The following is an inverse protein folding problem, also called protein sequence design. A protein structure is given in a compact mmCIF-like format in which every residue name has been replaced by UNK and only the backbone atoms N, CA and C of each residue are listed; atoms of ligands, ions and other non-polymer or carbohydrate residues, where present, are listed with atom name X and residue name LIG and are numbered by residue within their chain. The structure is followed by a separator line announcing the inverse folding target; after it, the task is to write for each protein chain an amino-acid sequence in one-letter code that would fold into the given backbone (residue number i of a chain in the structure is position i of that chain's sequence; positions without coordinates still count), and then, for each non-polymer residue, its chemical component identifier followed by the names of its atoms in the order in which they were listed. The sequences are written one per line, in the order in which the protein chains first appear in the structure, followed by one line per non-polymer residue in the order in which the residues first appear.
data_IF_473315903354
#
_entry.id   IF_473315903354
#
_cell.length_a   1.000
_cell.length_b   1.000
_cell.length_c   1.000
_cell.angle_alpha   90.00
_cell.angle_beta   90.00
_cell.angle_gamma   90.00
#
_symmetry.space_group_name_H-M   'P 1'
#
loop_
_entity.id
_entity.type
_entity.pdbx_description
1 polymer ?
#
# COMPACT_ATOMS: atom_id res chain seq x y z
N UNK A 1 -3.18 4.37 12.25
CA UNK A 1 -2.47 4.15 11.24
C UNK A 1 -1.22 3.46 11.75
N UNK A 2 -0.95 2.58 13.07
CA UNK A 2 -0.09 1.85 13.32
C UNK A 2 0.17 0.26 12.65
N UNK A 3 -1.42 -0.48 12.49
CA UNK A 3 -1.61 -1.71 12.10
C UNK A 3 -1.41 -1.76 10.70
N UNK A 4 -1.32 -0.89 9.94
CA UNK A 4 -1.90 -1.38 8.29
C UNK A 4 -0.13 -1.42 8.01
N UNK A 5 0.71 -0.63 8.58
CA UNK A 5 1.98 -1.12 7.85
C UNK A 5 2.56 -2.31 7.78
N UNK A 6 2.77 -2.79 9.46
CA UNK A 6 2.71 -4.35 9.79
C UNK A 6 1.59 -5.32 9.31
N UNK A 7 0.33 -4.82 8.70
CA UNK A 7 -0.20 -5.84 8.07
C UNK A 7 0.16 -6.17 6.68
N UNK A 8 0.55 -5.22 5.82
CA UNK A 8 0.67 -5.22 4.60
C UNK A 8 2.32 -5.93 4.16
N UNK A 9 2.66 -5.78 5.29
CA UNK A 9 4.61 -6.38 5.72
C UNK A 9 4.14 -7.86 5.66
N UNK A 10 3.56 -8.01 7.15
CA UNK A 10 3.10 -9.61 7.12
C UNK A 10 2.67 -10.30 5.68
N UNK A 11 1.48 -9.28 4.97
CA UNK A 11 0.84 -10.58 4.15
C UNK A 11 1.76 -10.48 3.13
N UNK A 12 2.48 -9.24 2.46
CA UNK A 12 3.41 -9.44 1.49
C UNK A 12 4.91 -10.52 1.48
N UNK A 13 5.26 -10.85 2.18
CA UNK A 13 6.07 -11.53 3.01
C UNK A 13 5.91 -13.11 3.39
N UNK A 14 4.09 -13.07 3.61
CA UNK A 14 3.86 -14.31 3.69
C UNK A 14 3.65 -15.49 2.05
N UNK A 15 4.27 -16.55 2.86
CA UNK A 15 4.32 -17.89 2.14
C UNK A 15 6.03 -17.86 0.77
N UNK A 16 6.23 -16.87 1.05
CA UNK A 16 7.21 -16.45 0.11
C UNK A 16 8.71 -17.02 0.54
N UNK A 17 8.77 -17.69 1.71
CA UNK A 17 10.23 -18.68 1.77
C UNK A 17 11.65 -17.99 2.05
N UNK A 18 12.29 -18.10 1.16
CA UNK A 18 13.84 -17.66 0.53
C UNK A 18 13.27 -16.24 -0.14
N UNK A 19 12.84 -15.76 -0.62
CA UNK A 19 12.51 -14.84 -1.31
C UNK A 19 11.74 -13.73 -0.63
N UNK A 20 11.73 -13.83 0.75
CA UNK A 20 10.50 -13.30 1.87
C UNK A 20 11.71 -11.73 1.85
N UNK A 21 13.47 -12.23 1.90
CA UNK A 21 14.23 -11.23 2.16
C UNK A 21 14.31 -9.77 0.96
N UNK A 22 13.75 -10.37 -0.30
CA UNK A 22 13.44 -9.37 -1.73
C UNK A 22 12.48 -8.93 -1.41
N UNK A 23 11.00 -9.39 -1.45
CA UNK A 23 9.79 -8.89 -1.09
C UNK A 23 9.86 -8.05 -0.38
N UNK A 24 10.44 -7.77 1.46
CA UNK A 24 10.41 -7.14 2.09
C UNK A 24 11.55 -5.89 1.88
N UNK A 25 12.62 -5.80 0.85
CA UNK A 25 13.17 -5.06 0.07
C UNK A 25 12.55 -4.46 -0.64
N UNK A 26 11.76 -4.78 -1.58
CA UNK A 26 10.70 -4.06 -2.57
C UNK A 26 9.53 -2.85 -1.82
N UNK A 27 8.94 -3.63 -0.50
CA UNK A 27 8.31 -2.95 0.39
C UNK A 27 9.06 -2.04 1.04
N UNK A 28 9.75 -2.01 1.46
CA UNK A 28 10.73 -0.45 1.85
C UNK A 28 11.14 0.71 0.70
N UNK A 29 11.31 0.15 -0.42
CA UNK A 29 11.42 0.59 -1.83
C UNK A 29 10.13 1.23 -2.25
N UNK A 30 9.08 0.70 -1.66
CA UNK A 30 7.67 1.29 -2.30
C UNK A 30 7.21 2.64 -1.55
N UNK A 31 7.79 2.61 0.42
CA UNK A 31 7.69 3.22 1.05
C UNK A 31 8.33 4.65 0.55
N UNK A 32 9.20 5.22 -0.23
CA UNK A 32 10.14 5.81 -1.11
C UNK A 32 9.18 6.88 -2.13
N UNK A 33 7.74 5.73 -2.89
CA UNK A 33 6.84 6.54 -3.80
C UNK A 33 5.97 7.00 -2.50
N UNK A 34 5.70 6.83 -1.45
CA UNK A 34 4.87 7.20 -0.27
C UNK A 34 5.28 8.92 -0.30
N UNK A 35 6.09 9.50 -0.50
CA UNK A 35 7.07 10.54 -0.17
C UNK A 35 6.41 11.19 -1.36
N UNK A 36 6.03 10.94 -2.96
CA UNK A 36 5.13 11.27 -3.77
C UNK A 36 3.72 11.99 -3.71
N UNK A 37 3.05 10.76 -2.77
CA UNK A 37 1.73 10.92 -2.81
C UNK A 37 1.47 12.50 -2.06
N UNK A 38 2.23 13.32 -0.75
CA UNK A 38 2.13 14.71 -0.41
C UNK A 38 2.40 15.68 -0.78
N UNK A 39 3.22 15.33 -2.03
CA UNK A 39 3.92 16.05 -3.02
C UNK A 39 2.86 16.45 -4.21
N UNK A 40 1.92 15.36 -4.59
CA UNK A 40 1.14 15.68 -5.27
C UNK A 40 -0.32 16.00 -4.92
N UNK A 41 -0.53 15.71 -3.82
CA UNK A 41 -1.83 16.20 -2.51
C UNK A 41 -1.73 17.67 -3.03
N UNK A 42 -0.03 18.35 -2.22
CA UNK A 42 0.33 19.90 -1.95
C UNK A 42 0.04 20.60 -3.53
N UNK A 43 0.26 19.88 -4.64
CA UNK A 43 0.73 20.31 -5.46
C UNK A 43 -1.15 20.86 -6.61
N UNK A 44 -1.77 19.62 -6.22
CA UNK A 44 -3.38 19.36 -6.01
C UNK A 44 -4.05 20.65 -5.93
N UNK A 45 -3.94 20.28 -3.98
CA UNK A 45 -4.09 21.35 -3.47
C UNK A 45 -4.05 23.14 -3.78
N UNK A 46 -2.86 23.53 -3.62
CA UNK A 46 -2.58 24.82 -4.40
C UNK A 46 -3.44 25.14 -5.19
N UNK A 47 -3.66 24.15 -6.18
CA UNK A 47 -4.75 24.58 -7.77
C UNK A 47 -5.97 24.77 -7.71
N UNK A 48 -6.93 23.49 -6.98
CA UNK A 48 -8.07 23.80 -6.57
C UNK A 48 -9.36 23.98 -5.79
N UNK A 49 -8.70 23.58 -4.53
CA UNK A 49 -8.97 23.75 -3.25
C UNK A 49 -8.48 22.64 -2.47
N UNK A 50 -8.05 23.25 -1.16
CA UNK A 50 -8.11 22.02 0.16
C UNK A 50 -8.36 21.03 0.17
N UNK A 51 -9.96 20.88 -0.30
CA UNK A 51 -10.80 20.09 -0.05
C UNK A 51 -10.69 18.74 -1.18
N UNK A 52 -10.27 19.58 -2.26
CA UNK A 52 -9.99 18.13 -3.09
C UNK A 52 -8.72 17.74 -2.74
N UNK A 53 -7.49 18.14 -2.39
CA UNK A 53 -6.27 17.45 -1.43
C UNK A 53 -6.89 16.45 -1.07
N UNK A 54 -8.10 16.69 -0.43
CA UNK A 54 -8.10 15.07 0.84
C UNK A 54 -8.99 14.30 -0.08
N UNK A 55 -9.09 14.37 -1.09
CA UNK A 55 -9.12 13.44 -2.09
C UNK A 55 -8.12 12.32 -2.44
N UNK A 56 -6.79 12.63 -2.94
CA UNK A 56 -5.55 11.73 -2.65
C UNK A 56 -5.18 10.79 -1.86
N UNK A 57 -5.78 11.30 -0.09
CA UNK A 57 -5.24 9.80 1.10
C UNK A 57 -6.52 9.30 0.76
N UNK A 58 -7.99 9.84 0.77
CA UNK A 58 -8.88 8.70 0.36
C UNK A 58 -8.88 7.51 -0.31
N UNK A 59 -8.59 7.98 -2.26
CA UNK A 59 -7.98 6.98 -3.19
C UNK A 59 -6.91 6.03 -2.49
N UNK A 60 -5.84 6.78 -1.81
CA UNK A 60 -4.76 5.95 -0.90
C UNK A 60 -5.27 4.86 -0.29
N UNK A 61 -6.32 5.34 0.72
CA UNK A 61 -7.40 4.14 1.80
C UNK A 61 -7.68 3.12 0.65
N UNK A 62 -8.39 3.67 0.08
CA UNK A 62 -9.36 2.55 -1.17
C UNK A 62 -8.51 1.28 -1.62
N UNK A 63 -7.03 1.93 -2.14
CA UNK A 63 -6.15 0.92 -2.54
C UNK A 63 -5.92 -0.03 -1.26
N UNK A 64 -5.66 0.66 -0.73
CA UNK A 64 -5.06 -0.52 0.76
C UNK A 64 -6.16 -1.17 1.17
N UNK A 65 -7.90 -1.01 1.05
CA UNK A 65 -9.13 -1.54 1.88
C UNK A 65 -9.17 -2.74 0.21
N UNK A 66 -8.52 -2.26 -0.75
CA UNK A 66 -9.03 -2.84 -1.66
C UNK A 66 -7.94 -4.57 -1.88
N UNK A 67 -6.55 -3.98 -0.86
CA UNK A 67 -5.31 -5.40 -1.21
C UNK A 67 -5.75 -5.68 -0.18
N UNK A 68 -6.58 -5.72 1.39
CA UNK A 68 -6.82 -6.36 2.37
C UNK A 68 -8.06 -7.27 1.88
N UNK A 69 -8.67 -6.59 1.28
CA UNK A 69 -10.30 -7.44 1.04
C UNK A 69 -9.89 -8.66 0.23
N UNK A 70 -8.97 -8.26 -0.90
CA UNK A 70 -8.38 -9.20 -2.02
C UNK A 70 -7.63 -10.05 -1.44
N UNK A 71 -6.56 -10.11 -0.48
CA UNK A 71 -5.79 -10.93 0.36
C UNK A 71 -6.55 -12.17 0.62
N UNK A 72 -8.01 -12.11 0.92
CA UNK A 72 -8.81 -13.60 1.46
C UNK A 72 -8.78 -14.08 0.05
N UNK A 73 -8.59 -13.90 -1.14
CA UNK A 73 -8.65 -14.43 -2.24
C UNK A 73 -7.61 -14.86 -3.01
N UNK A 74 -6.46 -14.18 -2.57
CA UNK A 74 -4.77 -14.05 -3.07
C UNK A 74 -4.33 -15.62 -2.36
N UNK A 75 -4.80 -15.38 -1.08
CA UNK A 75 -4.66 -16.48 -0.25
C UNK A 75 -4.53 -17.77 -0.41
N UNK A 76 -5.69 -18.05 -0.94
CA UNK A 76 -6.61 -19.17 -1.77
C UNK A 76 -5.29 -19.54 -2.93
N UNK A 77 -4.75 -18.62 -3.75
CA UNK A 77 -4.45 -18.98 -4.96
C UNK A 77 -3.19 -19.34 -4.99
N UNK A 78 -2.26 -19.25 -3.69
CA UNK A 78 -1.05 -19.36 -3.12
C UNK A 78 -0.78 -21.03 -2.48
N UNK A 79 -1.89 -21.99 -2.65
CA UNK A 79 -2.22 -23.52 -1.65
C UNK A 79 -2.20 -24.13 -3.33
N UNK A 80 -1.67 -24.40 -4.05
CA UNK A 80 -2.48 -25.16 -5.16
C UNK A 80 -0.55 -24.99 -5.92
N UNK A 81 -0.05 -25.70 -5.49
CA UNK A 81 1.55 -26.45 -5.72
C UNK A 81 2.17 -27.30 -4.32
#
# INVERSE_FOLDING_TARGET
MSVMFPTIFALGIHGLGEKSKLASSFIVMAIMGGALLPKLMGWVGDRWNMSVGFAVPLVCFAVIAAYGFSWGTLSRAGRGD
#
